data_IF_236399350985
#
_entry.id   IF_236399350985
#
_cell.length_a   1.000
_cell.length_b   1.000
_cell.length_c   1.000
_cell.angle_alpha   90.00
_cell.angle_beta   90.00
_cell.angle_gamma   90.00
#
_symmetry.space_group_name_H-M   'P 1'
#
loop_
_entity.id
_entity.type
_entity.pdbx_description
1 polymer ?
#
# COMPACT_ATOMS: atom_id res chain seq x y z
N UNK A 1 30.98 -11.21 32.69
CA UNK A 1 30.58 -11.54 31.47
C UNK A 1 28.88 -11.95 31.36
N UNK A 2 28.35 -12.77 32.50
CA UNK A 2 26.84 -12.96 31.86
C UNK A 2 25.92 -11.69 31.87
N UNK A 3 26.28 -10.57 32.42
CA UNK A 3 24.99 -9.06 32.46
C UNK A 3 25.53 -8.88 31.41
N UNK A 4 26.48 -8.12 30.41
CA UNK A 4 26.58 -7.54 29.10
C UNK A 4 25.74 -8.91 28.26
N UNK A 5 25.48 -10.05 28.11
CA UNK A 5 24.83 -11.21 27.48
C UNK A 5 23.22 -10.98 27.85
N UNK A 6 23.11 -10.75 28.80
CA UNK A 6 21.50 -10.80 29.20
C UNK A 6 21.04 -9.14 28.70
N UNK A 7 21.75 -8.76 28.56
CA UNK A 7 21.93 -6.57 28.36
C UNK A 7 21.72 -6.64 26.63
N UNK A 8 22.42 -7.10 25.70
CA UNK A 8 22.16 -7.51 24.51
C UNK A 8 20.80 -8.60 24.02
N UNK A 9 20.78 -9.40 24.85
CA UNK A 9 19.37 -10.20 24.64
C UNK A 9 18.13 -9.67 25.03
N UNK A 10 18.20 -8.31 26.02
CA UNK A 10 16.86 -7.42 26.32
C UNK A 10 16.65 -6.45 24.96
N UNK A 11 18.01 -5.86 24.64
CA UNK A 11 17.87 -5.26 23.45
C UNK A 11 17.76 -5.53 22.17
N UNK A 12 17.97 -6.73 22.23
CA UNK A 12 17.32 -7.92 20.65
C UNK A 12 15.62 -8.08 20.91
N UNK A 13 15.35 -8.22 22.06
CA UNK A 13 14.04 -8.28 22.36
C UNK A 13 13.15 -6.84 21.90
N UNK A 14 13.45 -6.18 22.66
CA UNK A 14 13.28 -4.86 22.29
C UNK A 14 13.48 -3.91 20.70
N UNK A 15 14.15 -4.68 19.61
CA UNK A 15 14.40 -4.60 18.54
C UNK A 15 13.03 -5.52 17.44
N UNK A 16 12.75 -6.53 18.23
CA UNK A 16 11.54 -6.89 17.94
C UNK A 16 10.02 -6.73 18.11
N UNK A 17 9.86 -5.32 18.40
CA UNK A 17 8.66 -4.56 18.51
C UNK A 17 7.76 -4.89 17.72
N UNK A 18 7.25 -5.92 17.27
CA UNK A 18 6.28 -6.54 16.29
C UNK A 18 5.94 -5.15 15.57
N UNK A 19 6.25 -5.41 14.13
CA UNK A 19 5.46 -4.75 13.31
C UNK A 19 4.04 -5.12 13.05
N UNK A 20 3.32 -4.65 14.49
CA UNK A 20 1.89 -5.11 14.44
C UNK A 20 1.16 -4.49 13.18
N UNK A 21 0.11 -5.46 12.29
CA UNK A 21 -0.59 -5.18 10.99
C UNK A 21 -1.73 -4.63 12.43
N UNK A 22 -1.95 -3.04 11.95
CA UNK A 22 -3.29 -1.88 12.40
C UNK A 22 -4.39 -2.64 11.58
N UNK A 23 -4.59 -2.80 10.62
CA UNK A 23 -5.40 -2.90 9.88
C UNK A 23 -5.14 -3.66 8.36
N UNK A 24 -5.89 -4.22 7.67
CA UNK A 24 -5.78 -5.25 6.56
C UNK A 24 -7.26 -4.56 5.93
N UNK A 25 -6.67 -4.38 4.38
CA UNK A 25 -7.53 -4.20 3.54
C UNK A 25 -7.86 -4.86 2.21
N UNK A 26 -8.93 -5.19 2.12
CA UNK A 26 -9.53 -6.39 0.73
C UNK A 26 -9.53 -5.31 0.06
N UNK A 27 -8.62 -5.49 -1.38
CA UNK A 27 -9.07 -4.29 -2.54
C UNK A 27 -9.28 -5.79 -4.18
N UNK A 28 -10.72 -5.61 -3.75
CA UNK A 28 -11.54 -6.26 -4.95
C UNK A 28 -11.58 -5.51 -6.43
N UNK A 29 -11.48 -5.98 -6.91
CA UNK A 29 -11.97 -5.30 -8.48
C UNK A 29 -13.39 -6.06 -9.08
N UNK A 30 -14.10 -4.85 -8.78
CA UNK A 30 -15.53 -5.46 -9.09
C UNK A 30 -15.85 -5.07 -10.60
N UNK A 31 -14.74 -4.38 -11.33
CA UNK A 31 -15.28 -3.91 -12.86
C UNK A 31 -14.93 -4.86 -13.73
N UNK A 32 -15.65 -4.71 -14.92
CA UNK A 32 -15.60 -5.70 -16.10
C UNK A 32 -14.99 -5.62 -17.01
N UNK A 33 -13.42 -5.51 -16.62
CA UNK A 33 -11.99 -4.95 -16.64
C UNK A 33 -10.69 -5.16 -15.98
N UNK A 34 -9.81 -5.54 -16.43
CA UNK A 34 -8.65 -5.71 -15.44
C UNK A 34 -8.51 -3.96 -15.03
N UNK A 35 -8.02 -4.27 -13.49
CA UNK A 35 -7.39 -2.98 -13.01
C UNK A 35 -6.48 -3.76 -12.37
N UNK A 36 -4.72 -2.53 -12.71
CA UNK A 36 -3.89 -2.54 -11.72
C UNK A 36 -3.95 -1.69 -10.43
N UNK A 37 -4.38 -2.84 -9.38
CA UNK A 37 -4.01 -1.87 -8.46
C UNK A 37 -3.17 -1.60 -7.59
N UNK A 38 -2.54 -0.27 -7.31
CA UNK A 38 -1.44 0.09 -6.69
C UNK A 38 -1.99 0.95 -5.27
N UNK A 39 -1.35 0.90 -4.46
CA UNK A 39 -1.09 1.39 -2.80
C UNK A 39 0.31 1.61 -2.34
N UNK A 40 0.67 3.21 -2.09
CA UNK A 40 1.58 3.37 -1.46
C UNK A 40 1.78 3.98 0.25
N UNK A 41 1.93 3.25 0.77
CA UNK A 41 2.89 2.59 1.04
C UNK A 41 1.99 1.00 0.44
N UNK A 42 2.67 -0.21 -0.64
CA UNK A 42 2.28 -1.61 -0.59
C UNK A 42 2.50 -1.97 -2.14
N UNK A 43 2.41 -1.21 -3.11
CA UNK A 43 3.43 -1.37 -4.07
C UNK A 43 2.04 -1.85 -4.68
N UNK A 44 2.12 -2.80 -5.77
CA UNK A 44 1.10 -3.12 -7.34
C UNK A 44 0.49 -4.24 -7.23
N UNK A 45 -0.21 -4.75 -8.13
CA UNK A 45 -1.07 -6.25 -8.50
C UNK A 45 -1.87 -5.97 -9.16
N UNK A 46 -1.91 -6.65 -10.59
CA UNK A 46 -2.91 -6.85 -11.76
C UNK A 46 -3.90 -7.83 -11.06
N UNK A 47 -5.25 -7.00 -10.89
CA UNK A 47 -6.57 -8.05 -10.82
C UNK A 47 -7.12 -7.83 -11.81
N UNK A 48 -7.78 -9.01 -12.60
CA UNK A 48 -8.97 -9.32 -13.24
C UNK A 48 -10.12 -9.10 -12.97
N UNK A 49 -11.09 -9.17 -13.21
CA UNK A 49 -12.61 -8.97 -12.59
C UNK A 49 -12.89 -10.19 -11.71
N UNK A 50 -12.90 -9.71 -10.29
CA UNK A 50 -13.66 -10.68 -9.50
C UNK A 50 -12.16 -11.25 -8.55
N UNK A 51 -11.12 -10.43 -8.59
CA UNK A 51 -10.27 -10.83 -8.19
C UNK A 51 -9.77 -9.37 -7.08
N UNK A 52 -9.32 -10.23 -5.84
CA UNK A 52 -9.00 -9.14 -4.52
C UNK A 52 -7.40 -9.84 -4.34
N UNK A 53 -6.88 -8.09 -3.58
CA UNK A 53 -5.73 -8.86 -3.32
C UNK A 53 -5.89 -7.83 -1.70
N UNK A 54 -5.46 -8.89 -0.72
CA UNK A 54 -5.03 -8.39 0.93
C UNK A 54 -3.72 -8.00 1.06
N UNK A 55 -3.98 -6.18 1.32
CA UNK A 55 -2.86 -5.86 2.03
C UNK A 55 -2.75 -5.34 3.37
N UNK A 56 -1.84 -5.27 4.21
CA UNK A 56 -1.71 -5.61 5.17
C UNK A 56 -0.97 -4.54 5.56
N UNK A 57 -1.45 -3.08 6.35
CA UNK A 57 -0.66 -2.26 7.22
C UNK A 57 -0.52 -1.76 8.65
N UNK A 58 1.00 -1.30 8.54
CA UNK A 58 1.36 -0.98 9.97
C UNK A 58 0.29 -0.02 10.55
N UNK A 59 0.42 -0.10 12.04
CA UNK A 59 -0.02 1.18 12.36
C UNK A 59 0.60 2.77 12.52
N UNK A 60 0.10 3.35 12.66
CA UNK A 60 0.26 4.85 12.64
C UNK A 60 1.11 5.13 10.96
N UNK A 61 1.02 4.20 10.29
CA UNK A 61 1.14 4.70 8.68
C UNK A 61 -0.01 6.48 8.34
N UNK A 62 0.73 6.60 7.80
CA UNK A 62 0.29 8.23 6.82
C UNK A 62 0.40 8.77 6.15
N UNK A 63 -0.34 9.37 5.06
CA UNK A 63 -0.22 9.78 3.67
C UNK A 63 -0.05 8.78 2.89
N UNK A 64 -1.21 8.07 2.97
CA UNK A 64 -0.94 6.77 2.46
C UNK A 64 -2.32 6.34 1.40
N UNK A 65 -1.73 5.84 0.17
CA UNK A 65 -3.02 6.22 -1.23
C UNK A 65 -3.29 4.09 -1.21
N UNK A 66 -4.66 4.16 -2.08
CA UNK A 66 -5.12 2.95 -2.70
C UNK A 66 -5.38 3.36 -3.80
N UNK A 67 -5.31 3.08 -5.22
CA UNK A 67 -5.70 3.42 -6.12
C UNK A 67 -5.87 2.38 -7.34
N UNK A 68 -6.49 2.65 -8.42
CA UNK A 68 -6.99 1.81 -9.65
C UNK A 68 -6.17 2.51 -10.99
N UNK A 69 -4.76 1.16 -11.55
CA UNK A 69 -4.39 1.98 -12.92
C UNK A 69 -4.70 1.36 -14.15
N UNK A 70 -5.36 2.05 -15.18
CA UNK A 70 -6.15 1.26 -16.12
C UNK A 70 -4.93 1.08 -17.44
N UNK A 71 -5.20 -0.05 -18.09
CA UNK A 71 -4.57 -0.08 -19.50
C UNK A 71 -3.05 -0.16 -19.33
N UNK A 72 -2.70 -0.88 -18.51
CA UNK A 72 -1.41 -0.92 -18.11
C UNK A 72 -0.44 -2.14 -18.78
N UNK A 73 0.61 -2.01 -19.56
CA UNK A 73 1.83 -2.85 -20.52
C UNK A 73 2.64 -2.82 -19.46
N UNK A 74 3.05 -4.40 -18.71
CA UNK A 74 4.31 -4.29 -18.08
C UNK A 74 5.39 -5.29 -18.66
N UNK A 75 6.51 -5.06 -18.56
CA UNK A 75 7.66 -6.34 -19.58
C UNK A 75 7.53 -7.07 -18.52
N UNK A 76 8.69 -8.24 -17.98
CA UNK A 76 8.96 -9.30 -17.44
C UNK A 76 9.45 -8.89 -16.31
N UNK A 77 10.32 -7.74 -16.09
CA UNK A 77 10.86 -6.99 -14.97
C UNK A 77 9.99 -6.26 -14.05
N UNK A 78 8.41 -6.44 -14.89
CA UNK A 78 7.64 -5.33 -14.17
C UNK A 78 7.42 -4.03 -14.57
N UNK A 79 8.45 -3.28 -15.58
CA UNK A 79 8.60 -2.34 -16.06
C UNK A 79 7.80 -1.76 -17.08
N UNK A 80 7.44 -1.05 -16.78
CA UNK A 80 6.04 -0.37 -18.67
C UNK A 80 5.70 1.03 -17.70
N UNK A 81 4.19 0.67 -18.32
CA UNK A 81 3.42 2.43 -17.82
C UNK A 81 1.49 1.81 -18.04
N UNK A 82 1.06 3.11 -17.71
CA UNK A 82 -0.15 2.68 -17.23
C UNK A 82 -1.44 4.24 -18.13
N UNK A 83 -2.05 3.70 -18.56
CA UNK A 83 -2.94 4.80 -19.25
C UNK A 83 -3.10 6.29 -17.74
N UNK A 84 -3.92 5.49 -16.63
CA UNK A 84 -3.79 6.36 -15.83
C UNK A 84 -3.62 6.17 -14.46
N UNK A 85 -3.54 6.69 -13.30
CA UNK A 85 -2.54 6.07 -12.29
C UNK A 85 -1.15 5.36 -12.26
N UNK A 86 -0.56 6.03 -13.23
CA UNK A 86 1.16 5.35 -13.36
C UNK A 86 2.09 6.09 -12.19
N UNK A 87 2.56 5.19 -11.53
CA UNK A 87 3.92 5.19 -10.88
C UNK A 87 5.37 5.30 -10.70
N UNK A 88 5.42 6.14 -12.32
CA UNK A 88 6.35 6.22 -12.60
C UNK A 88 6.84 4.72 -13.09
N UNK A 89 6.12 3.59 -14.28
CA UNK A 89 6.15 3.12 -15.02
C UNK A 89 6.52 1.98 -14.18
N UNK A 90 6.39 1.52 -12.91
CA UNK A 90 6.67 0.24 -11.96
C UNK A 90 5.21 -0.66 -11.64
N UNK A 91 5.17 -2.01 -11.81
CA UNK A 91 4.12 -2.57 -11.27
C UNK A 91 3.68 -2.31 -9.75
N UNK A 92 5.25 -2.48 -8.99
CA UNK A 92 5.35 -1.82 -7.75
C UNK A 92 5.33 -0.45 -7.71
N UNK A 93 4.44 0.35 -7.21
CA UNK A 93 4.40 1.40 -6.43
C UNK A 93 5.48 2.17 -5.60
N UNK A 94 6.08 2.52 -5.45
CA UNK A 94 7.07 3.32 -4.62
C UNK A 94 6.65 4.66 -3.94
N UNK A 95 5.53 5.31 -4.86
CA UNK A 95 5.54 6.35 -4.92
C UNK A 95 3.90 6.66 -5.05
N UNK A 96 3.09 7.94 -5.12
CA UNK A 96 2.06 8.18 -5.92
C UNK A 96 1.55 8.11 -7.07
N UNK A 97 0.52 8.06 -7.68
CA UNK A 97 0.35 7.75 -9.27
C UNK A 97 -0.01 9.42 -9.75
N UNK A 98 -0.01 9.04 -10.85
CA UNK A 98 0.02 10.39 -11.96
C UNK A 98 -1.57 10.39 -12.30
N UNK A 99 -1.73 11.50 -12.14
CA UNK A 99 -3.44 12.14 -12.39
C UNK A 99 -3.74 11.81 -13.89
N UNK A 100 -5.05 11.13 -13.93
CA UNK A 100 -6.39 10.98 -13.07
C UNK A 100 -6.28 10.00 -12.64
N UNK A 101 -6.39 10.05 -11.55
CA UNK A 101 -6.81 8.60 -10.54
C UNK A 101 -7.51 8.99 -9.62
N UNK A 102 -8.55 8.06 -9.11
CA UNK A 102 -9.93 8.55 -8.38
C UNK A 102 -8.55 7.37 -6.67
N UNK A 103 -8.48 8.48 -5.38
CA UNK A 103 -7.70 8.22 -4.48
C UNK A 103 -9.24 7.65 -3.62
N UNK A 104 -8.30 6.34 -2.41
CA UNK A 104 -8.97 6.16 -1.34
C UNK A 104 -7.67 6.08 -0.55
N UNK A 105 -7.20 7.66 0.64
CA UNK A 105 -6.71 7.86 1.40
C UNK A 105 -6.47 7.80 2.75
N UNK A 106 -5.62 7.67 2.92
CA UNK A 106 -5.76 7.01 4.69
C UNK A 106 -4.61 7.46 5.81
N UNK A 107 -5.23 7.41 7.05
CA UNK A 107 -4.30 7.50 7.73
C UNK A 107 -4.72 6.51 9.39
N UNK A 108 -3.87 5.74 9.70
CA UNK A 108 -3.93 4.64 11.01
C UNK A 108 -3.66 5.12 12.48
N UNK A 109 -4.06 5.21 13.00
CA UNK A 109 -3.71 4.97 14.54
C UNK A 109 -3.41 6.98 14.65
N UNK A 110 -3.74 7.49 14.19
CA UNK A 110 -3.67 8.76 14.46
C UNK A 110 -3.91 9.83 15.57
N UNK A 111 -4.50 10.86 15.51
CA UNK A 111 -5.08 11.60 16.97
C UNK A 111 -5.89 10.55 17.77
N UNK A 112 -6.35 10.55 18.88
CA UNK A 112 -6.99 9.79 19.87
C UNK A 112 -6.71 8.70 19.25
N UNK A 113 -6.20 7.58 18.78
CA UNK A 113 -6.19 6.22 18.37
C UNK A 113 -7.20 6.39 17.45
N UNK A 114 -7.92 7.53 16.46
CA UNK A 114 -8.78 7.14 15.48
C UNK A 114 -7.85 6.76 13.93
N UNK A 115 -8.46 6.55 13.30
CA UNK A 115 -8.58 6.33 11.76
C UNK A 115 -8.86 7.33 10.95
N UNK A 116 -8.21 7.88 9.77
CA UNK A 116 -8.90 9.31 9.40
C UNK A 116 -8.47 8.55 7.83
N UNK A 117 -9.89 8.21 7.16
CA UNK A 117 -9.94 7.95 5.54
C UNK A 117 -10.93 8.75 4.75
N UNK A 118 -10.56 8.91 3.45
CA UNK A 118 -11.54 9.77 2.86
C UNK A 118 -11.53 8.95 1.19
N UNK A 119 -12.15 9.35 -0.02
CA UNK A 119 -12.40 8.84 -1.16
C UNK A 119 -12.15 10.55 -2.12
N UNK A 120 -10.90 10.72 -2.42
CA UNK A 120 -10.58 11.67 -3.15
C UNK A 120 -10.88 12.05 -4.44
N UNK A 121 -11.17 13.26 -5.14
CA UNK A 121 -10.86 13.56 -6.26
C UNK A 121 -10.60 14.66 -6.66
N UNK A 122 -9.16 15.28 -6.26
CA UNK A 122 -8.27 16.14 -5.89
C UNK A 122 -7.45 15.97 -6.90
N UNK A 123 -7.08 14.86 -6.98
CA UNK A 123 -6.34 13.94 -8.75
C UNK A 123 -6.85 13.66 -9.76
N UNK A 124 -8.24 13.57 -10.21
CA UNK A 124 -9.20 13.10 -10.32
C UNK A 124 -9.69 11.92 -10.68
#
# INVERSE_FOLDING_TARGET
MGNISVSIFILSILFVISTATAATFEILNQCGYTVWAAASPGGGRRLDSGQSWTLNVAAGTKMARIWGRTKCNFDSSGRGRCETGDCTGGLQCTGWGQPPNTLAEYALNQFNNLDFYDISLVDG
#
